data_IF_350642060833
#
_entry.id   IF_350642060833
#
_cell.length_a   1.000
_cell.length_b   1.000
_cell.length_c   1.000
_cell.angle_alpha   90.00
_cell.angle_beta   90.00
_cell.angle_gamma   90.00
#
_symmetry.space_group_name_H-M   'P 1'
#
loop_
_entity.id
_entity.type
_entity.pdbx_description
1 polymer ?
#
# COMPACT_ATOMS: atom_id res chain seq x y z
N UNK A 1 5.40 8.08 -13.39
CA UNK A 1 6.40 8.32 -12.30
C UNK A 1 5.72 9.12 -11.13
N UNK A 2 6.16 9.86 -11.56
CA UNK A 2 5.61 11.25 -10.45
C UNK A 2 4.40 11.44 -9.57
N UNK A 3 3.36 11.38 -10.75
CA UNK A 3 2.17 11.20 -10.53
C UNK A 3 1.72 10.09 -9.97
N UNK A 4 1.95 8.76 -10.19
CA UNK A 4 1.87 7.27 -9.60
C UNK A 4 2.48 7.49 -8.17
N UNK A 5 3.82 8.02 -7.68
CA UNK A 5 4.22 7.98 -6.91
C UNK A 5 3.35 8.68 -5.56
N UNK A 6 2.60 10.12 -6.29
CA UNK A 6 2.00 11.09 -5.33
C UNK A 6 0.64 10.06 -4.92
N UNK A 7 -0.03 9.53 -5.80
CA UNK A 7 -1.23 8.92 -5.62
C UNK A 7 -1.04 7.31 -4.79
N UNK A 8 0.24 6.66 -5.35
CA UNK A 8 0.40 5.82 -3.94
C UNK A 8 0.21 6.48 -2.61
N UNK A 9 1.30 6.89 -2.48
CA UNK A 9 1.41 7.82 -1.09
C UNK A 9 0.49 8.70 -0.64
N UNK A 10 -0.87 8.88 -1.64
CA UNK A 10 -1.97 9.24 -0.92
C UNK A 10 -2.92 8.49 -0.28
N UNK A 11 -3.29 7.10 -1.38
CA UNK A 11 -3.80 6.05 -1.25
C UNK A 11 -3.24 5.21 0.22
N UNK A 12 -1.47 5.30 0.47
CA UNK A 12 -1.54 4.55 1.74
C UNK A 12 -1.85 5.49 2.88
N UNK A 13 -1.60 6.60 2.72
CA UNK A 13 -2.05 7.81 3.86
C UNK A 13 -3.44 7.45 4.33
N UNK A 14 -4.48 7.50 3.27
CA UNK A 14 -5.61 6.92 3.97
C UNK A 14 -6.35 5.75 4.00
N UNK A 15 -5.28 4.98 3.78
CA UNK A 15 -5.67 3.48 4.38
C UNK A 15 -5.18 3.49 6.02
N UNK A 16 -4.04 3.87 6.26
CA UNK A 16 -2.80 4.27 7.54
C UNK A 16 -4.27 4.66 8.45
N UNK A 17 -4.73 6.09 7.85
CA UNK A 17 -5.91 7.05 8.68
C UNK A 17 -6.81 6.25 8.72
N UNK A 18 -7.44 5.24 8.01
CA UNK A 18 -8.49 4.36 8.02
C UNK A 18 -8.19 3.21 9.19
N UNK A 19 -7.06 2.69 9.50
CA UNK A 19 -6.34 1.86 10.47
C UNK A 19 -6.07 2.39 12.08
N UNK A 20 -5.33 3.59 11.76
CA UNK A 20 -5.71 4.58 13.27
C UNK A 20 -7.34 4.92 13.81
N UNK A 21 -8.25 5.43 12.96
CA UNK A 21 -9.50 5.53 13.21
C UNK A 21 -10.08 4.12 13.82
N UNK A 22 -9.78 2.85 13.36
CA UNK A 22 -10.64 1.73 13.39
C UNK A 22 -10.03 0.88 14.67
N UNK A 23 -8.92 1.79 15.38
CA UNK A 23 -7.99 1.22 16.34
C UNK A 23 -7.10 -0.13 16.25
N UNK A 24 -7.09 -0.30 14.93
CA UNK A 24 -5.91 -1.13 14.47
C UNK A 24 -4.53 -0.79 14.37
N UNK A 25 -4.15 0.21 14.29
CA UNK A 25 -2.80 0.98 14.36
C UNK A 25 -3.10 2.18 14.86
N UNK A 26 -1.79 2.58 15.48
CA UNK A 26 -1.62 3.93 16.71
C UNK A 26 -0.58 5.12 15.39
N UNK A 27 -0.55 6.39 16.05
CA UNK A 27 -0.23 7.16 15.75
C UNK A 27 1.62 6.92 16.19
N UNK A 28 1.63 6.14 16.96
CA UNK A 28 2.79 5.61 17.77
C UNK A 28 3.30 4.61 17.09
N UNK A 29 2.80 3.34 16.56
CA UNK A 29 3.29 2.45 15.69
C UNK A 29 3.43 2.88 14.07
N UNK A 30 2.61 3.44 13.47
CA UNK A 30 2.38 3.92 12.12
C UNK A 30 3.66 3.97 11.78
N UNK A 31 4.83 3.91 11.87
CA UNK A 31 5.85 3.88 11.18
C UNK A 31 6.18 2.58 10.74
N UNK A 32 5.78 1.29 11.88
CA UNK A 32 6.22 -0.30 11.20
C UNK A 32 5.09 -0.54 9.87
N UNK A 33 3.79 0.28 9.81
CA UNK A 33 2.90 -0.25 8.93
C UNK A 33 2.55 0.45 7.50
N UNK A 34 3.16 1.14 7.89
CA UNK A 34 2.82 2.72 6.83
C UNK A 34 4.13 2.25 5.17
N UNK A 35 5.40 1.98 5.30
CA UNK A 35 6.17 0.98 4.52
C UNK A 35 5.60 -0.28 3.90
N UNK A 36 5.07 -0.75 4.55
CA UNK A 36 4.72 -2.22 4.25
C UNK A 36 3.25 -1.64 3.35
N UNK A 37 2.12 -1.05 3.44
CA UNK A 37 1.11 -0.49 3.08
C UNK A 37 1.55 -0.10 1.49
N UNK A 38 2.71 0.74 1.78
CA UNK A 38 3.03 1.54 0.61
C UNK A 38 3.64 0.66 -0.51
N UNK A 39 4.15 -0.23 0.05
CA UNK A 39 5.08 -1.01 -0.75
C UNK A 39 3.92 -2.11 -1.63
N UNK A 40 2.77 -2.47 -0.91
CA UNK A 40 1.70 -3.18 -1.35
C UNK A 40 1.19 -2.63 -2.43
N UNK A 41 0.62 -1.31 -2.15
CA UNK A 41 0.09 -0.37 -3.04
C UNK A 41 0.93 -0.09 -4.74
N UNK A 42 1.98 0.47 -4.13
CA UNK A 42 2.95 0.27 -5.50
C UNK A 42 3.01 -1.15 -6.13
N UNK A 43 3.44 -2.38 -5.74
CA UNK A 43 3.04 -3.10 -6.31
C UNK A 43 2.22 -3.60 -7.28
N UNK A 44 0.55 -3.34 -6.78
CA UNK A 44 -0.85 -3.23 -7.30
C UNK A 44 -0.66 -2.37 -8.88
N UNK A 45 0.15 -1.05 -8.71
CA UNK A 45 0.12 -0.38 -9.80
C UNK A 45 1.17 -0.74 -10.17
N UNK A 46 2.37 -1.47 -10.40
CA UNK A 46 2.93 -2.28 -11.49
C UNK A 46 2.57 -2.78 -12.14
N UNK A 47 1.59 -4.04 -11.25
CA UNK A 47 1.04 -5.60 -12.31
C UNK A 47 0.03 -4.70 -13.07
N UNK A 48 -0.89 -3.53 -12.43
CA UNK A 48 -1.71 -2.64 -14.01
C UNK A 48 -1.54 -1.94 -14.79
N UNK A 49 0.03 -1.90 -14.71
CA UNK A 49 1.18 -1.36 -15.62
C UNK A 49 1.62 -2.32 -17.15
N UNK A 50 1.27 -3.55 -16.83
CA UNK A 50 1.61 -4.81 -17.52
C UNK A 50 2.57 -5.57 -17.21
N UNK A 51 2.88 -5.87 -16.00
CA UNK A 51 3.78 -6.90 -15.18
C UNK A 51 2.97 -8.33 -15.33
N UNK A 52 3.70 -9.56 -15.93
CA UNK A 52 2.90 -11.19 -15.65
C UNK A 52 2.19 -10.78 -14.11
N UNK A 53 0.84 -11.37 -14.12
CA UNK A 53 0.28 -11.78 -12.58
C UNK A 53 1.09 -12.85 -12.58
N UNK A 54 2.24 -12.93 -11.56
CA UNK A 54 2.45 -14.28 -11.17
C UNK A 54 1.35 -14.68 -9.98
N UNK A 55 0.58 -15.10 -10.70
CA UNK A 55 -0.22 -16.56 -9.48
C UNK A 55 0.38 -17.26 -9.36
N UNK A 56 0.65 -17.70 -8.71
CA UNK A 56 1.73 -18.81 -8.45
C UNK A 56 0.98 -19.47 -7.73
N UNK A 57 0.91 -20.99 -7.88
CA UNK A 57 -0.65 -21.73 -7.36
C UNK A 57 -0.18 -22.53 -5.85
N UNK A 58 -0.99 -22.81 -5.27
CA UNK A 58 -1.34 -22.86 -4.21
C UNK A 58 -2.10 -24.18 -3.82
N UNK A 59 -1.47 -25.35 -4.40
CA UNK A 59 -2.44 -26.59 -3.55
C UNK A 59 -3.56 -27.37 -4.96
#
# INVERSE_FOLDING_TARGET
MDKEKAQALQVTKEIVVKFIEVGRVSPQNFQEFFPAIYEKVRETLRDDAGGPVQGEERD
#
